data_IF_221996148041
#
_entry.id   IF_221996148041
#
_cell.length_a   1.000
_cell.length_b   1.000
_cell.length_c   1.000
_cell.angle_alpha   90.00
_cell.angle_beta   90.00
_cell.angle_gamma   90.00
#
_symmetry.space_group_name_H-M   'P 1'
#
loop_
_entity.id
_entity.type
_entity.pdbx_description
1 polymer ?
#
# COMPACT_ATOMS: atom_id res chain seq x y z
N UNK A 1 2.60 -10.15 -14.56
CA UNK A 1 1.78 -10.21 -13.04
C UNK A 1 2.40 -8.90 -12.57
N UNK A 2 1.70 -8.64 -12.27
CA UNK A 2 2.12 -6.72 -11.76
C UNK A 2 1.74 -6.99 -10.74
N UNK A 3 2.74 -6.77 -9.43
CA UNK A 3 2.51 -6.87 -8.02
C UNK A 3 3.06 -5.30 -7.13
N UNK A 4 1.85 -5.27 -6.52
CA UNK A 4 2.43 -3.50 -5.79
C UNK A 4 2.07 -4.14 -4.08
N UNK A 5 2.73 -2.59 -3.14
CA UNK A 5 2.85 -3.32 -2.05
C UNK A 5 2.00 -1.46 -1.53
N UNK A 6 0.94 -1.75 -0.53
CA UNK A 6 -0.12 -1.01 -0.38
C UNK A 6 0.19 -1.10 1.18
N UNK A 7 0.81 -0.01 2.10
CA UNK A 7 -0.09 0.38 4.02
C UNK A 7 -0.85 0.96 3.87
N UNK A 8 -1.56 0.74 5.06
CA UNK A 8 -3.02 1.04 5.01
C UNK A 8 -2.76 1.40 6.69
N UNK A 9 -3.20 2.23 7.67
CA UNK A 9 -3.09 2.43 8.91
C UNK A 9 -4.71 1.96 9.37
N UNK A 10 -5.00 1.76 10.46
CA UNK A 10 -6.45 2.09 11.01
C UNK A 10 -6.99 3.51 10.86
N UNK A 11 -6.60 4.57 10.44
CA UNK A 11 -7.40 5.43 10.17
C UNK A 11 -7.71 5.57 8.71
N UNK A 12 -7.59 4.60 8.22
CA UNK A 12 -8.08 4.16 6.83
C UNK A 12 -7.10 5.16 5.82
N UNK A 13 -6.14 5.99 5.97
CA UNK A 13 -5.46 6.23 4.96
C UNK A 13 -5.00 5.16 4.04
N UNK A 14 -3.99 5.25 3.26
CA UNK A 14 -3.41 3.95 2.58
C UNK A 14 -2.30 4.62 1.59
N UNK A 15 -1.26 3.80 1.65
CA UNK A 15 -0.30 4.55 0.50
C UNK A 15 0.20 3.63 -0.58
N UNK A 16 0.85 3.66 -1.75
CA UNK A 16 1.78 2.69 -2.48
C UNK A 16 3.27 2.64 -2.09
N UNK A 17 3.55 2.13 -1.58
CA UNK A 17 4.86 1.85 -1.63
C UNK A 17 5.52 1.37 -2.76
N UNK A 18 5.64 2.55 -3.90
CA UNK A 18 6.52 2.91 -4.99
C UNK A 18 7.44 1.85 -5.00
N UNK A 19 7.28 0.56 -5.89
CA UNK A 19 8.72 -0.33 -6.17
C UNK A 19 8.10 -1.18 -7.39
N UNK A 20 7.85 -0.63 -8.75
CA UNK A 20 8.58 -0.96 -9.72
C UNK A 20 10.29 -1.13 -9.90
N UNK A 21 11.05 -2.11 -9.68
CA UNK A 21 12.32 -2.65 -9.94
C UNK A 21 12.84 -1.79 -11.31
N UNK A 22 11.75 -1.96 -12.03
CA UNK A 22 12.45 -1.18 -13.25
C UNK A 22 12.69 0.35 -13.60
N UNK A 23 11.63 1.17 -12.98
CA UNK A 23 11.66 2.62 -12.87
C UNK A 23 12.07 3.36 -12.03
N UNK A 24 12.72 2.95 -10.97
CA UNK A 24 14.24 3.49 -10.13
C UNK A 24 13.88 4.76 -9.76
N UNK A 25 12.40 5.16 -9.74
CA UNK A 25 11.97 6.31 -8.66
C UNK A 25 10.45 5.87 -7.38
N UNK A 26 11.46 5.77 -6.54
CA UNK A 26 10.62 6.09 -4.87
C UNK A 26 9.89 6.99 -5.24
N UNK A 27 8.75 7.24 -5.80
CA UNK A 27 7.33 8.11 -5.38
C UNK A 27 7.06 8.25 -4.40
N UNK A 28 7.62 8.94 -3.38
CA UNK A 28 7.06 9.52 -2.13
C UNK A 28 6.21 10.39 -2.29
N UNK A 29 5.44 10.40 -3.32
CA UNK A 29 4.38 11.15 -3.63
C UNK A 29 3.35 10.95 -2.70
N UNK A 30 2.98 13.06 -1.90
CA UNK A 30 1.72 13.19 -1.39
C UNK A 30 0.47 12.94 -1.88
N UNK A 31 0.67 11.90 -3.14
CA UNK A 31 -0.22 12.23 -4.11
C UNK A 31 -1.44 11.27 -4.05
N UNK A 32 -1.41 10.32 -3.57
CA UNK A 32 -2.27 8.96 -2.95
C UNK A 32 -2.60 8.70 -1.56
N UNK A 33 -3.17 9.24 -0.85
CA UNK A 33 -3.74 9.46 0.50
C UNK A 33 -4.91 8.38 -0.10
N UNK A 34 -5.15 7.24 0.11
CA UNK A 34 -6.66 6.50 -0.46
C UNK A 34 -5.93 5.53 -1.79
N UNK A 35 -4.78 5.04 -1.29
CA UNK A 35 -4.46 3.98 -3.21
C UNK A 35 -4.96 3.15 -2.86
N UNK A 36 -5.06 2.00 -1.77
CA UNK A 36 -6.03 0.73 -1.81
C UNK A 36 -7.28 0.93 -2.30
N UNK A 37 -8.40 1.72 -2.32
CA UNK A 37 -9.85 1.47 -3.02
C UNK A 37 -9.38 1.98 -4.25
N UNK A 38 -8.59 2.74 -4.78
CA UNK A 38 -8.38 3.19 -6.23
C UNK A 38 -8.08 1.50 -6.70
N UNK A 39 -6.83 0.99 -5.92
CA UNK A 39 -6.49 -0.06 -6.59
C UNK A 39 -7.37 -1.41 -6.85
N UNK A 40 -8.02 -1.71 -5.78
CA UNK A 40 -9.67 -2.43 -5.97
C UNK A 40 -10.43 -2.30 -6.85
N UNK A 41 -10.45 -0.90 -7.27
CA UNK A 41 -11.34 -0.43 -8.10
C UNK A 41 -11.00 -0.85 -9.83
N UNK A 42 -9.43 -0.96 -10.03
CA UNK A 42 -8.76 -0.99 -11.04
C UNK A 42 -8.76 -2.67 -11.03
N UNK A 43 -9.32 -3.29 -10.43
CA UNK A 43 -8.71 -5.03 -10.38
C UNK A 43 -8.22 -5.76 -9.68
N UNK A 44 -6.97 -4.70 -9.05
CA UNK A 44 -6.24 -5.54 -8.16
C UNK A 44 -7.02 -6.36 -7.05
N UNK A 45 -6.15 -7.63 -6.83
CA UNK A 45 -6.50 -8.31 -5.85
C UNK A 45 -5.63 -8.55 -4.24
N UNK A 46 -5.98 -8.41 -3.56
CA UNK A 46 -5.39 -8.69 -2.29
C UNK A 46 -4.43 -9.97 -2.04
N UNK A 47 -3.33 -10.32 -2.14
CA UNK A 47 -3.15 -11.37 -2.00
C UNK A 47 -2.84 -11.81 -0.38
N UNK A 48 -1.69 -10.76 0.12
CA UNK A 48 -1.33 -10.95 1.57
C UNK A 48 -1.30 -9.93 2.06
N UNK A 49 -1.58 -9.67 3.76
CA UNK A 49 -1.68 -9.06 3.96
C UNK A 49 -0.88 -9.17 5.34
N UNK A 50 0.18 -8.24 6.04
CA UNK A 50 0.83 -8.75 7.01
C UNK A 50 0.45 -7.41 7.90
N UNK A 51 0.24 -7.77 8.88
CA UNK A 51 0.28 -6.94 10.51
C UNK A 51 1.70 -6.20 10.27
N UNK A 52 1.52 -4.67 10.42
CA UNK A 52 2.64 -4.15 10.98
C UNK A 52 2.90 -3.89 12.28
N UNK A 53 3.85 -4.20 12.80
CA UNK A 53 4.07 -3.49 14.09
C UNK A 53 3.17 -1.91 14.08
N UNK A 54 2.36 -1.81 15.13
CA UNK A 54 2.37 -0.77 15.84
C UNK A 54 3.28 0.35 16.50
N UNK A 55 3.28 1.22 16.16
CA UNK A 55 4.53 2.42 16.73
C UNK A 55 3.88 2.57 17.91
N UNK A 56 4.34 3.24 18.32
CA UNK A 56 4.62 3.98 19.95
C UNK A 56 3.44 4.96 19.95
N UNK A 57 3.29 5.47 18.52
CA UNK A 57 2.03 6.51 18.67
C UNK A 57 0.66 6.31 18.35
N UNK A 58 0.31 5.03 19.08
CA UNK A 58 -1.10 4.67 18.71
C UNK A 58 -1.93 3.79 17.30
N UNK A 59 -1.08 4.46 16.10
CA UNK A 59 -1.21 3.99 15.02
C UNK A 59 -0.54 2.62 14.59
N UNK A 60 -1.92 1.58 14.01
CA UNK A 60 -1.31 0.30 13.93
C UNK A 60 -1.61 0.35 11.82
N UNK A 61 -0.50 0.06 11.49
CA UNK A 61 -0.17 -0.28 10.20
C UNK A 61 -0.15 -1.35 9.77
N UNK A 62 -0.95 -2.03 8.36
CA UNK A 62 -0.65 -3.21 7.59
C UNK A 62 -0.14 -3.29 6.35
N UNK A 63 1.13 -3.71 5.97
CA UNK A 63 1.11 -4.19 4.79
C UNK A 63 0.59 -5.12 3.93
N UNK A 64 -0.14 -4.63 2.30
CA UNK A 64 -0.95 -5.17 1.87
C UNK A 64 -0.14 -5.43 0.30
N UNK A 65 0.09 -6.57 -0.17
CA UNK A 65 0.36 -6.80 -1.45
C UNK A 65 -0.70 -7.20 -2.16
N UNK A 66 -0.95 -6.42 -3.40
CA UNK A 66 -2.17 -6.39 -3.80
C UNK A 66 -1.22 -7.20 -5.23
N UNK A 67 -1.92 -7.94 -6.33
CA UNK A 67 -1.25 -8.58 -7.89
C UNK A 67 -2.78 -8.31 -8.88
N UNK A 68 -2.04 -8.13 -9.87
CA UNK A 68 -2.97 -8.03 -11.20
C UNK A 68 -2.31 -8.90 -12.17
#
# INVERSE_FOLDING_TARGET
MAQRFVVVSDSGESWVLGGDPDDGKLTSGNDEQHALPQLLQDGWSSKVVTPGSGTKDDSSYWLVLLEK
#
